data_IF_831894665563
#
_entry.id   IF_831894665563
#
_cell.length_a   1.000
_cell.length_b   1.000
_cell.length_c   1.000
_cell.angle_alpha   90.00
_cell.angle_beta   90.00
_cell.angle_gamma   90.00
#
_symmetry.space_group_name_H-M   'P 1'
#
loop_
_entity.id
_entity.type
_entity.pdbx_description
1 polymer ?
#
# COMPACT_ATOMS: atom_id res chain seq x y z
N UNK A 1 14.02 3.76 16.22
CA UNK A 1 13.28 2.58 15.39
C UNK A 1 13.29 3.08 14.26
N UNK A 2 13.27 2.33 13.20
CA UNK A 2 12.31 2.03 11.63
C UNK A 2 11.34 1.58 11.45
N UNK A 3 10.22 2.15 10.91
CA UNK A 3 8.54 1.34 10.81
C UNK A 3 8.20 1.83 8.80
N UNK A 4 8.06 1.30 8.38
CA UNK A 4 7.84 1.21 7.25
C UNK A 4 6.27 0.57 6.57
N UNK A 5 5.56 1.00 5.43
CA UNK A 5 4.40 0.71 4.90
C UNK A 5 4.98 0.67 3.30
N UNK A 6 3.92 0.29 2.55
CA UNK A 6 3.64 0.22 0.88
C UNK A 6 2.17 1.38 1.31
N UNK A 7 2.18 2.08 -0.15
CA UNK A 7 1.23 3.08 -0.40
C UNK A 7 -0.33 2.50 -0.60
N UNK A 8 0.04 1.22 -1.22
CA UNK A 8 -1.21 0.24 -1.27
C UNK A 8 -0.86 -1.15 -1.05
N UNK A 9 -1.06 -1.26 0.47
CA UNK A 9 -0.69 -2.81 0.81
C UNK A 9 -1.58 -4.08 0.36
N UNK A 10 -2.92 -3.37 0.93
CA UNK A 10 -4.36 -4.25 -0.07
C UNK A 10 -4.01 -4.98 -1.25
N UNK A 11 -3.41 -4.22 -2.42
CA UNK A 11 -3.76 -4.34 -3.65
C UNK A 11 -2.61 -5.81 -4.34
N UNK A 12 -2.88 -6.58 -3.32
CA UNK A 12 -2.35 -7.71 -3.93
C UNK A 12 -3.61 -8.29 -4.62
N UNK A 13 -3.19 -7.99 -6.09
CA UNK A 13 -4.01 -9.03 -7.60
C UNK A 13 -3.83 -10.45 -7.03
N UNK A 14 -4.88 -10.93 -5.81
CA UNK A 14 -5.57 -12.13 -5.68
C UNK A 14 -5.77 -12.87 -6.29
N UNK A 15 -5.27 -13.52 -7.68
CA UNK A 15 -6.14 -14.91 -8.87
C UNK A 15 -7.40 -14.81 -8.39
N UNK A 16 -7.64 -14.82 -7.19
CA UNK A 16 -9.19 -15.13 -7.28
C UNK A 16 -10.42 -14.10 -7.17
N UNK A 17 -9.55 -12.69 -7.01
CA UNK A 17 -10.52 -11.20 -6.73
C UNK A 17 -10.39 -11.36 -8.26
N UNK A 18 -9.52 -11.14 -9.31
CA UNK A 18 -9.94 -11.39 -10.84
C UNK A 18 -10.79 -12.44 -11.18
N UNK A 19 -11.10 -13.44 -10.67
CA UNK A 19 -11.21 -14.60 -11.27
C UNK A 19 -12.95 -14.19 -11.06
N UNK A 20 -13.18 -13.60 -10.02
CA UNK A 20 -14.91 -13.34 -9.53
C UNK A 20 -15.48 -12.44 -10.13
N UNK A 21 -14.06 -11.26 -10.51
CA UNK A 21 -14.50 -9.94 -11.26
C UNK A 21 -14.99 -10.61 -12.54
N UNK A 22 -13.88 -11.48 -13.07
CA UNK A 22 -14.32 -11.91 -14.44
C UNK A 22 -15.52 -12.44 -14.41
N UNK A 23 -16.25 -12.99 -13.81
CA UNK A 23 -17.31 -13.81 -13.81
C UNK A 23 -18.25 -13.08 -14.25
N UNK A 24 -18.74 -12.08 -12.88
CA UNK A 24 -19.49 -11.08 -13.05
C UNK A 24 -19.29 -9.52 -11.48
N UNK A 25 -19.48 -8.42 -12.14
CA UNK A 25 -20.12 -7.78 -10.92
C UNK A 25 -20.41 -8.17 -9.32
N UNK A 26 -21.80 -9.40 -9.66
CA UNK A 26 -22.56 -9.89 -8.56
C UNK A 26 -21.31 -10.85 -7.61
N UNK A 27 -20.97 -11.68 -8.55
CA UNK A 27 -19.99 -12.55 -8.29
C UNK A 27 -18.67 -12.09 -6.71
N UNK A 28 -18.36 -10.78 -7.38
CA UNK A 28 -17.17 -10.11 -6.66
C UNK A 28 -18.06 -9.19 -5.27
N UNK A 29 -19.00 -8.70 -5.29
CA UNK A 29 -20.14 -8.35 -4.56
C UNK A 29 -20.33 -9.25 -3.67
N UNK A 30 -20.94 -10.29 -3.73
CA UNK A 30 -21.11 -11.63 -3.39
C UNK A 30 -20.29 -12.10 -1.92
N UNK A 31 -18.88 -11.88 -2.61
CA UNK A 31 -17.62 -12.43 -1.85
C UNK A 31 -17.47 -11.23 -0.75
N UNK A 32 -17.77 -9.88 -0.72
CA UNK A 32 -17.72 -8.89 -0.69
C UNK A 32 -18.49 -8.89 0.69
N UNK A 33 -19.92 -8.68 0.21
CA UNK A 33 -20.97 -8.84 1.68
C UNK A 33 -21.33 -10.49 2.48
N UNK A 34 -20.50 -11.60 1.95
CA UNK A 34 -20.63 -12.39 2.58
C UNK A 34 -19.36 -12.95 3.13
N UNK A 35 -17.97 -12.67 2.55
CA UNK A 35 -16.89 -12.93 3.52
C UNK A 35 -15.77 -12.04 3.58
N UNK A 36 -15.96 -11.09 3.27
CA UNK A 36 -15.10 -10.03 3.58
C UNK A 36 -15.54 -9.05 4.94
N UNK A 37 -16.88 -8.38 4.63
CA UNK A 37 -17.75 -7.92 5.79
C UNK A 37 -17.67 -8.70 7.19
N UNK A 38 -18.05 -9.23 6.70
CA UNK A 38 -18.34 -10.54 8.04
C UNK A 38 -16.90 -10.28 8.78
N UNK A 39 -15.88 -10.77 8.21
CA UNK A 39 -14.42 -10.49 8.69
C UNK A 39 -13.83 -9.22 9.67
N UNK A 40 -14.47 -8.59 9.01
CA UNK A 40 -14.19 -7.12 9.48
C UNK A 40 -14.88 -6.94 10.43
N UNK A 41 -16.45 -7.17 9.91
CA UNK A 41 -17.44 -7.11 11.68
C UNK A 41 -17.19 -7.19 13.03
N UNK A 42 -16.76 -9.21 12.52
CA UNK A 42 -16.34 -9.37 13.63
C UNK A 42 -15.68 -8.64 15.05
N UNK A 43 -14.90 -8.00 14.45
CA UNK A 43 -13.55 -7.48 15.62
C UNK A 43 -14.72 -6.48 16.35
N UNK A 44 -15.56 -6.42 15.97
CA UNK A 44 -16.86 -5.29 16.49
C UNK A 44 -18.10 -5.59 17.57
N UNK A 45 -18.39 -5.01 18.49
CA UNK A 45 -19.82 -5.35 19.37
C UNK A 45 -21.16 -5.60 18.23
N UNK A 46 -21.72 -7.09 18.48
CA UNK A 46 -23.03 -7.33 17.84
C UNK A 46 -23.83 -5.92 17.76
N UNK A 47 -24.38 -4.79 18.73
CA UNK A 47 -24.32 -4.06 18.70
C UNK A 47 -24.71 -2.65 17.56
N UNK A 48 -23.12 -2.99 17.21
CA UNK A 48 -22.50 -1.56 15.89
C UNK A 48 -22.52 -2.44 14.80
N UNK A 49 -22.70 -3.65 14.72
CA UNK A 49 -21.96 -4.57 13.42
C UNK A 49 -23.02 -4.20 12.08
N UNK A 50 -24.22 -3.86 12.15
CA UNK A 50 -25.20 -3.27 11.18
C UNK A 50 -25.02 -1.83 11.12
N UNK A 51 -24.69 -1.14 11.27
CA UNK A 51 -24.63 0.05 11.15
C UNK A 51 -23.00 0.13 10.66
N UNK A 52 -22.43 -0.75 10.82
CA UNK A 52 -20.79 -0.55 10.80
C UNK A 52 -20.89 -1.05 9.30
N UNK A 53 -21.77 -1.91 9.03
CA UNK A 53 -21.95 -2.62 7.09
C UNK A 53 -22.26 -1.93 6.58
N UNK A 54 -23.11 -0.94 6.92
CA UNK A 54 -23.85 0.22 6.28
C UNK A 54 -22.60 1.72 6.23
N UNK A 55 -22.22 1.97 7.20
CA UNK A 55 -20.84 2.70 6.88
C UNK A 55 -19.73 1.94 6.24
N UNK A 56 -19.42 1.17 6.01
CA UNK A 56 -18.53 0.68 5.21
C UNK A 56 -19.02 0.48 4.03
N UNK A 57 -20.18 0.07 3.84
CA UNK A 57 -21.00 0.03 2.23
C UNK A 57 -21.36 1.64 1.88
N UNK A 58 -21.65 2.47 2.48
CA UNK A 58 -21.85 3.64 2.06
C UNK A 58 -20.28 4.42 2.16
N UNK A 59 -18.87 3.72 2.40
CA UNK A 59 -18.13 4.92 2.55
C UNK A 59 -17.04 4.51 1.39
N UNK A 60 -17.36 3.16 0.92
CA UNK A 60 -16.27 2.31 0.11
C UNK A 60 -16.97 2.29 -1.02
N UNK A 61 -18.16 1.61 -0.97
CA UNK A 61 -18.73 1.00 -2.26
C UNK A 61 -19.82 1.65 -2.68
N UNK A 62 -20.51 2.74 -2.65
CA UNK A 62 -21.55 3.78 -2.40
C UNK A 62 -20.79 4.98 -3.56
N UNK A 63 -21.49 5.15 -4.66
CA UNK A 63 -20.60 5.82 -6.02
C UNK A 63 -21.65 5.54 -7.35
N UNK A 64 -21.78 6.45 -8.16
CA UNK A 64 -22.43 6.19 -9.76
C UNK A 64 -21.20 5.20 -10.46
N UNK A 65 -19.95 4.78 -10.15
CA UNK A 65 -19.27 3.59 -10.74
C UNK A 65 -19.88 2.33 -10.17
N UNK A 66 -20.95 2.29 -9.15
CA UNK A 66 -20.88 1.18 -8.22
C UNK A 66 -21.57 -0.38 -8.95
N UNK A 67 -21.91 0.44 -10.34
CA UNK A 67 -21.67 -1.20 -11.22
C UNK A 67 -20.81 -1.69 -11.86
N UNK A 68 -19.79 -0.66 -11.35
CA UNK A 68 -18.39 -1.36 -12.67
C UNK A 68 -17.23 -2.03 -11.59
N UNK A 69 -17.33 -3.56 -12.51
CA UNK A 69 -16.31 -4.00 -11.87
C UNK A 69 -14.98 -3.80 -11.35
N UNK A 70 -14.70 -2.68 -12.17
CA UNK A 70 -12.87 -2.49 -11.87
C UNK A 70 -13.07 -1.07 -10.86
N UNK A 71 -14.15 -0.26 -10.58
CA UNK A 71 -14.38 0.20 -9.57
C UNK A 71 -14.58 -0.34 -8.40
N UNK A 72 -15.13 -1.79 -8.27
CA UNK A 72 -15.30 -2.31 -7.03
C UNK A 72 -14.40 -2.93 -6.78
N UNK A 73 -13.59 -3.52 -7.58
CA UNK A 73 -12.29 -4.36 -7.52
C UNK A 73 -11.53 -2.70 -6.87
N UNK A 74 -11.10 -1.61 -6.86
CA UNK A 74 -10.53 -0.95 -6.63
C UNK A 74 -10.90 -0.77 -5.05
N UNK A 75 -12.79 -0.21 -5.01
CA UNK A 75 -12.65 -0.32 -3.29
C UNK A 75 -12.90 -1.23 -2.68
N UNK A 76 -12.47 -2.62 -3.33
CA UNK A 76 -12.14 -3.78 -2.35
C UNK A 76 -10.78 -3.91 -1.50
N UNK A 77 -9.48 -3.57 -2.78
CA UNK A 77 -8.53 -3.29 -2.20
C UNK A 77 -8.03 -2.30 -1.15
N UNK A 78 -8.77 -0.61 -1.94
CA UNK A 78 -8.24 0.56 -0.71
C UNK A 78 -9.24 -0.10 0.48
N UNK A 79 -10.56 -0.74 0.54
CA UNK A 79 -10.76 -1.18 2.37
C UNK A 79 -9.89 -1.81 2.62
N UNK A 80 -9.37 -2.78 1.56
CA UNK A 80 -8.33 -3.80 2.93
C UNK A 80 -7.30 -3.64 3.34
N UNK A 81 -6.52 -2.06 1.84
CA UNK A 81 -5.28 -1.46 2.20
C UNK A 81 -5.25 -0.39 3.50
N UNK A 82 -6.39 -0.35 3.62
CA UNK A 82 -6.48 1.20 4.64
C UNK A 82 -7.12 0.45 6.16
N UNK A 83 -8.20 -0.49 6.37
CA UNK A 83 -8.17 -1.54 7.20
C UNK A 83 -7.03 -2.16 7.78
N UNK A 84 -6.36 -3.46 7.24
CA UNK A 84 -5.47 -4.50 7.10
C UNK A 84 -4.00 -3.85 7.73
N UNK A 85 -3.85 -2.38 7.12
CA UNK A 85 -2.58 -1.85 7.50
C UNK A 85 -2.20 -0.50 7.73
N UNK A 86 -3.09 0.24 6.50
CA UNK A 86 -2.66 1.80 7.11
C UNK A 86 -3.20 2.19 8.12
N UNK A 87 -4.69 1.78 8.73
CA UNK A 87 -5.26 2.68 10.24
C UNK A 87 -3.63 1.08 10.98
N UNK A 88 -3.92 0.00 11.54
CA UNK A 88 -2.87 -0.40 12.48
C UNK A 88 -1.24 0.62 12.31
N UNK A 89 -0.87 0.77 11.06
CA UNK A 89 0.48 1.73 11.15
C UNK A 89 0.65 2.65 11.71
N UNK A 90 -0.65 3.58 11.24
CA UNK A 90 -1.10 4.60 11.61
C UNK A 90 -1.05 4.83 13.71
N UNK A 91 -1.52 3.76 13.90
CA UNK A 91 -2.20 3.57 15.72
C UNK A 91 -0.98 3.43 15.81
N UNK A 92 0.20 2.20 14.92
CA UNK A 92 1.53 2.08 15.92
C UNK A 92 2.45 3.01 16.42
N UNK A 93 2.26 4.09 14.97
CA UNK A 93 2.90 5.17 15.18
C UNK A 93 2.99 5.90 16.68
N UNK A 94 1.01 6.39 16.24
CA UNK A 94 0.67 7.28 17.37
C UNK A 94 1.26 6.90 18.89
N UNK A 95 1.06 5.19 19.28
CA UNK A 95 1.37 4.43 19.90
C UNK A 95 2.65 4.75 20.78
N UNK A 96 3.38 4.54 19.70
CA UNK A 96 5.03 4.44 20.41
C UNK A 96 5.78 5.87 20.16
N UNK A 97 5.20 7.12 19.95
CA UNK A 97 5.33 7.87 20.19
C UNK A 97 4.61 8.72 21.23
N UNK A 98 3.97 8.13 22.00
CA UNK A 98 2.98 8.29 23.37
C UNK A 98 3.77 8.79 24.36
N UNK A 99 3.48 9.42 24.88
CA UNK A 99 4.53 9.64 26.37
C UNK A 99 4.27 8.62 27.66
N UNK A 100 3.08 7.74 27.22
CA UNK A 100 2.64 6.73 27.76
C UNK A 100 3.17 5.61 28.20
N UNK A 101 3.95 5.70 26.66
CA UNK A 101 4.69 3.87 26.31
C UNK A 101 5.66 4.21 26.38
N UNK A 102 6.45 4.92 27.48
CA UNK A 102 7.74 5.03 27.96
C UNK A 102 9.02 4.73 26.86
N UNK A 103 8.80 5.02 25.49
CA UNK A 103 9.94 4.31 24.13
C UNK A 103 10.86 5.70 24.41
N UNK A 104 11.81 5.40 24.56
CA UNK A 104 12.51 6.69 24.63
C UNK A 104 13.72 7.02 23.31
N UNK A 105 13.57 6.17 22.18
CA UNK A 105 14.29 5.82 20.86
C UNK A 105 13.52 6.41 19.87
N UNK A 106 13.87 7.28 19.16
CA UNK A 106 13.22 8.20 18.38
C UNK A 106 12.38 6.66 17.22
N UNK A 107 11.60 7.35 16.72
CA UNK A 107 11.46 6.39 15.82
C UNK A 107 10.40 7.13 14.42
N UNK A 108 11.31 6.44 13.79
CA UNK A 108 11.59 6.77 11.54
C UNK A 108 10.12 5.90 10.94
N UNK A 109 9.19 6.80 10.40
CA UNK A 109 8.25 5.94 9.38
C UNK A 109 9.03 6.78 7.80
N UNK A 110 8.49 5.84 7.14
CA UNK A 110 8.29 5.74 5.45
C UNK A 110 7.71 4.93 5.29
N UNK A 111 7.40 5.86 4.14
CA UNK A 111 6.25 4.92 3.11
C UNK A 111 6.81 4.93 1.42
N UNK A 112 6.68 3.60 1.15
CA UNK A 112 7.14 3.15 -0.67
C UNK A 112 6.09 3.36 -1.14
N UNK A 113 6.01 4.42 -1.91
CA UNK A 113 5.71 4.34 -2.86
C UNK A 113 5.76 4.45 -4.41
N UNK A 114 5.45 3.65 -5.86
CA UNK A 114 5.79 3.61 -7.23
C UNK A 114 4.90 3.23 -7.59
N UNK A 115 4.33 3.96 -8.60
CA UNK A 115 3.44 3.51 -9.73
C UNK A 115 3.65 2.39 -10.48
N UNK A 116 3.00 1.40 -11.07
CA UNK A 116 2.94 0.28 -11.67
C UNK A 116 4.01 -0.72 -10.75
N UNK A 117 4.27 -0.30 -9.52
CA UNK A 117 5.34 -1.43 -9.12
C UNK A 117 5.05 -2.89 -8.98
N UNK A 118 6.10 -3.58 -8.45
CA UNK A 118 5.52 -5.36 -8.61
C UNK A 118 5.32 -5.46 -7.58
N UNK A 119 4.99 -6.98 -6.96
CA UNK A 119 5.06 -7.66 -5.49
C UNK A 119 5.96 -8.78 -5.86
N UNK A 120 6.15 -9.87 -4.71
CA UNK A 120 7.14 -10.26 -4.51
C UNK A 120 6.74 -11.38 -5.53
N UNK A 121 5.51 -11.54 -6.10
CA UNK A 121 4.74 -12.86 -6.82
C UNK A 121 5.26 -12.40 -8.23
N UNK A 122 5.73 -11.39 -8.76
CA UNK A 122 5.75 -10.72 -10.05
C UNK A 122 4.94 -10.10 -10.86
N UNK A 123 3.54 -9.82 -10.17
CA UNK A 123 2.12 -9.13 -10.18
C UNK A 123 2.58 -7.54 -10.12
N UNK A 124 2.19 -6.78 -11.18
CA UNK A 124 2.05 -5.26 -11.25
C UNK A 124 1.34 -4.91 -10.73
N UNK A 125 1.18 -3.95 -9.75
CA UNK A 125 -0.25 -2.94 -9.54
C UNK A 125 -0.72 -2.34 -10.58
N UNK A 126 -2.00 -2.39 -11.00
CA UNK A 126 -2.50 -1.26 -11.55
C UNK A 126 -3.20 -0.60 -10.95
N UNK A 127 -3.54 -0.49 -10.00
CA UNK A 127 -4.72 0.06 -9.13
C UNK A 127 -3.75 0.94 -8.51
N UNK A 128 -2.86 1.74 -8.79
CA UNK A 128 -2.18 2.64 -7.98
C UNK A 128 -1.48 2.34 -6.61
N UNK A 129 -0.37 3.29 -6.83
CA UNK A 129 0.09 2.92 -5.69
C UNK A 129 1.45 1.63 -5.22
N UNK A 130 1.97 1.58 -4.73
CA UNK A 130 2.88 0.20 -4.35
C UNK A 130 2.21 -1.00 -3.50
N UNK A 131 2.59 -2.27 -4.13
CA UNK A 131 1.43 -3.08 -3.50
C UNK A 131 2.40 -3.81 -2.35
N UNK A 132 2.06 -4.74 -1.79
CA UNK A 132 2.81 -5.17 -0.29
C UNK A 132 4.19 -6.12 -1.01
N UNK A 133 5.11 -5.68 -0.27
CA UNK A 133 6.36 -6.14 -0.42
C UNK A 133 7.10 -5.66 -1.92
N UNK A 134 6.96 -4.75 -2.87
CA UNK A 134 7.41 -3.84 -3.51
C UNK A 134 8.53 -2.75 -3.14
N UNK A 135 8.74 -2.61 -2.17
CA UNK A 135 9.92 -1.95 -1.06
C UNK A 135 10.81 -3.31 -1.31
N UNK A 136 10.77 -4.43 -0.60
CA UNK A 136 11.71 -5.01 -0.41
C UNK A 136 12.15 -6.09 -1.93
N UNK A 137 11.22 -5.88 -2.71
CA UNK A 137 12.02 -6.12 -4.14
C UNK A 137 13.14 -5.28 -4.65
N UNK A 138 12.58 -3.77 -4.49
CA UNK A 138 14.08 -2.91 -4.56
C UNK A 138 15.30 -2.51 -3.73
N UNK A 139 14.53 -3.33 -2.32
CA UNK A 139 15.68 -3.23 -1.62
C UNK A 139 16.56 -4.52 -1.74
N UNK A 140 16.31 -5.33 -2.18
CA UNK A 140 17.20 -7.00 -2.53
C UNK A 140 18.16 -5.97 -3.54
N UNK A 141 17.60 -5.27 -4.55
CA UNK A 141 18.31 -4.81 -5.85
C UNK A 141 17.76 -5.82 -7.00
N UNK A 142 18.68 -5.78 -8.02
CA UNK A 142 18.49 -6.07 -9.45
C UNK A 142 18.50 -7.89 -9.58
N UNK A 143 19.02 -9.03 -8.66
CA UNK A 143 19.43 -9.94 -8.43
C UNK A 143 17.99 -10.61 -8.44
N UNK A 144 17.36 -10.37 -7.32
CA UNK A 144 16.02 -10.98 -6.73
C UNK A 144 15.02 -10.26 -7.66
N UNK A 145 14.82 -9.21 -7.96
CA UNK A 145 14.07 -8.46 -8.95
C UNK A 145 14.36 -9.34 -10.19
N UNK A 146 15.29 -9.84 -10.78
CA UNK A 146 15.28 -10.12 -11.94
C UNK A 146 15.00 -11.55 -11.96
N UNK A 147 14.80 -12.18 -10.58
CA UNK A 147 14.12 -13.69 -10.95
C UNK A 147 12.98 -13.94 -10.25
N UNK A 148 12.37 -12.98 -9.95
CA UNK A 148 11.09 -12.49 -9.94
C UNK A 148 10.07 -12.10 -10.93
N UNK A 149 10.81 -11.00 -11.24
CA UNK A 149 10.37 -10.17 -12.61
C UNK A 149 10.45 -10.67 -13.82
N UNK A 150 11.56 -11.91 -14.10
CA UNK A 150 12.07 -12.13 -14.95
C UNK A 150 12.23 -11.43 -16.35
N UNK A 151 12.69 -10.26 -16.25
CA UNK A 151 13.38 -9.03 -16.72
C UNK A 151 14.30 -8.24 -15.86
N UNK A 152 15.41 -7.25 -16.19
CA UNK A 152 15.77 -6.62 -15.58
C UNK A 152 15.11 -5.10 -15.00
N UNK A 153 15.38 -4.69 -14.16
CA UNK A 153 15.12 -3.37 -13.49
C UNK A 153 14.91 -2.30 -14.70
N UNK A 154 14.00 -1.44 -14.71
CA UNK A 154 13.96 -0.29 -15.70
C UNK A 154 14.69 0.86 -15.45
N UNK A 155 15.05 1.86 -16.09
CA UNK A 155 16.02 3.17 -15.43
C UNK A 155 15.04 3.54 -14.32
N UNK A 156 14.05 4.05 -14.03
CA UNK A 156 13.24 4.68 -13.15
C UNK A 156 13.10 3.82 -11.48
N UNK A 157 13.36 1.99 -11.89
CA UNK A 157 13.22 1.35 -10.70
C UNK A 157 14.71 1.34 -10.04
N UNK A 158 15.85 1.13 -10.90
CA UNK A 158 17.09 1.20 -10.59
C UNK A 158 17.00 2.69 -9.62
N UNK A 159 17.03 3.60 -10.48
CA UNK A 159 17.13 4.70 -9.73
C UNK A 159 16.38 4.83 -8.32
N UNK A 160 15.00 4.20 -8.44
CA UNK A 160 14.51 4.16 -7.12
C UNK A 160 15.03 3.44 -6.23
N UNK A 161 15.41 2.29 -6.79
CA UNK A 161 16.29 1.40 -5.59
C UNK A 161 17.51 1.72 -5.22
N UNK A 162 18.52 2.12 -6.10
CA UNK A 162 19.63 3.14 -5.41
C UNK A 162 19.39 3.98 -4.10
N UNK A 163 18.71 4.93 -4.81
CA UNK A 163 18.17 5.82 -3.63
C UNK A 163 17.47 5.35 -2.33
N UNK A 164 16.58 4.37 -2.79
CA UNK A 164 16.08 3.85 -1.25
C UNK A 164 17.16 2.91 -0.46
N UNK A 165 18.22 2.11 -0.79
CA UNK A 165 18.89 1.74 -0.16
C UNK A 165 19.95 2.76 0.21
N UNK A 166 20.59 3.69 -0.62
CA UNK A 166 21.07 4.88 0.23
C UNK A 166 20.57 5.29 0.87
N UNK A 167 19.45 5.64 1.08
CA UNK A 167 18.88 5.86 2.20
C UNK A 167 18.88 5.24 3.19
N UNK A 168 18.12 4.05 3.88
CA UNK A 168 18.48 3.02 4.36
C UNK A 168 20.25 2.54 4.91
N UNK A 169 21.15 2.57 4.08
CA UNK A 169 22.19 2.43 4.40
C UNK A 169 22.63 3.92 4.93
N UNK A 170 22.47 5.18 5.04
CA UNK A 170 22.91 6.15 5.45
C UNK A 170 22.10 6.26 6.97
N UNK A 171 20.69 5.55 7.13
CA UNK A 171 20.15 5.62 8.50
C UNK A 171 21.05 4.23 9.37
N UNK A 172 21.08 3.73 8.46
CA UNK A 172 21.93 2.01 9.44
C UNK A 172 23.04 2.60 9.61
N UNK A 173 24.06 3.90 8.77
CA UNK A 173 25.38 3.95 9.07
C UNK A 173 25.74 4.94 10.01
N UNK A 174 24.92 6.45 9.85
CA UNK A 174 24.81 7.43 10.94
C UNK A 174 23.82 7.23 11.94
N UNK A 175 24.32 6.00 12.94
CA UNK A 175 24.14 6.05 14.17
C UNK A 175 24.03 7.46 15.27
N UNK A 176 22.36 7.51 15.16
CA UNK A 176 22.44 8.62 16.77
C UNK A 176 23.00 10.10 16.43
N UNK A 177 24.01 10.40 16.01
CA UNK A 177 24.55 11.54 16.89
C UNK A 177 24.28 12.87 16.55
N UNK A 178 24.09 13.33 15.59
CA UNK A 178 23.73 14.54 14.80
C UNK A 178 22.38 14.59 14.47
N UNK A 179 21.52 14.96 15.09
CA UNK A 179 20.11 15.54 14.92
C UNK A 179 20.45 17.02 15.10
N UNK A 180 21.47 17.58 14.50
CA UNK A 180 21.48 18.66 14.39
C UNK A 180 20.04 19.66 14.38
N UNK A 181 20.10 20.67 14.95
CA UNK A 181 19.24 21.86 15.16
C UNK A 181 18.37 22.30 14.36
N UNK A 182 20.10 22.30 12.84
CA UNK A 182 19.30 22.67 11.27
C UNK A 182 18.88 22.10 10.28
N UNK A 183 17.61 22.43 10.14
CA UNK A 183 16.77 21.61 9.57
C UNK A 183 17.51 21.74 7.61
N UNK A 184 18.14 20.54 7.64
CA UNK A 184 18.87 20.09 6.16
C UNK A 184 17.36 20.13 5.59
N UNK A 185 17.28 20.31 4.31
CA UNK A 185 16.01 19.59 2.93
C UNK A 185 16.97 18.22 2.62
N UNK A 186 16.21 17.46 2.94
CA UNK A 186 16.13 15.75 2.77
C UNK A 186 16.71 15.29 3.96
N UNK A 187 16.78 15.98 5.15
CA UNK A 187 16.95 15.16 6.49
C UNK A 187 15.78 13.94 7.01
N UNK A 188 16.28 13.07 6.97
CA UNK A 188 15.20 11.98 7.45
C UNK A 188 14.62 12.89 9.01
N UNK A 189 13.58 12.79 9.11
CA UNK A 189 13.12 13.55 10.64
C UNK A 189 12.50 12.10 11.44
N UNK A 190 12.37 12.46 12.48
CA UNK A 190 11.44 11.56 13.55
C UNK A 190 10.52 12.17 13.60
N UNK A 191 9.39 10.94 13.61
CA UNK A 191 8.35 10.84 13.46
C UNK A 191 7.86 10.93 15.52
N UNK A 192 6.72 12.37 15.60
CA UNK A 192 6.51 12.99 17.00
C UNK A 192 5.02 13.15 16.65
N UNK A 193 4.29 13.18 17.93
CA UNK A 193 2.86 13.70 18.21
C UNK A 193 3.01 15.23 17.21
N UNK A 194 3.76 16.33 17.42
CA UNK A 194 4.11 17.45 17.14
C UNK A 194 4.61 17.51 15.90
N UNK A 195 5.72 16.90 15.30
CA UNK A 195 5.99 16.51 13.85
C UNK A 195 5.67 15.14 13.49
N UNK A 196 4.19 14.93 12.86
CA UNK A 196 4.56 13.56 12.52
C UNK A 196 4.67 13.41 11.14
N UNK A 197 6.47 13.11 10.74
CA UNK A 197 6.99 13.34 9.25
C UNK A 197 7.09 11.57 8.95
N UNK A 198 6.41 11.70 7.52
CA UNK A 198 6.94 10.18 7.27
C UNK A 198 7.50 10.65 6.17
N UNK A 199 8.56 9.81 5.50
CA UNK A 199 9.56 10.15 4.61
C UNK A 199 8.79 9.09 3.56
N UNK A 200 8.79 9.69 2.08
CA UNK A 200 8.46 9.35 1.14
C UNK A 200 9.37 8.64 0.01
N UNK A 201 9.32 7.28 -0.02
CA UNK A 201 10.33 6.74 -1.20
C UNK A 201 9.13 6.64 -2.68
N UNK A 202 10.07 7.87 -3.98
CA UNK A 202 9.29 7.17 -4.97
C UNK A 202 8.50 8.91 -5.67
N UNK A 203 8.79 9.78 -4.92
CA UNK A 203 8.41 10.93 -5.38
C UNK A 203 9.52 12.03 -6.19
N UNK A 204 9.44 11.94 -7.19
CA UNK A 204 10.36 13.02 -7.29
C UNK A 204 10.54 14.13 -7.52
N UNK A 205 10.58 15.26 -6.76
CA UNK A 205 10.69 16.88 -6.14
C UNK A 205 9.60 17.45 -6.74
N UNK A 206 9.60 17.35 -8.32
CA UNK A 206 8.10 18.20 -8.74
C UNK A 206 6.78 17.91 -9.10
N UNK A 207 6.50 16.39 -8.05
CA UNK A 207 5.65 15.82 -7.86
C UNK A 207 4.88 16.05 -6.57
N UNK A 208 5.83 16.93 -6.07
CA UNK A 208 5.24 17.52 -4.68
C UNK A 208 4.19 18.63 -4.70
N UNK A 209 4.45 19.57 -5.59
CA UNK A 209 3.45 20.73 -5.61
C UNK A 209 1.86 20.28 -6.15
N UNK A 210 1.90 18.74 -6.12
CA UNK A 210 0.52 18.50 -6.96
C UNK A 210 -0.35 17.85 -5.86
N UNK A 211 0.36 18.01 -3.90
CA UNK A 211 -0.38 17.32 -3.51
C UNK A 211 -1.32 17.58 -2.13
N UNK A 212 -2.34 18.62 -2.86
CA UNK A 212 -3.49 18.35 -2.17
C UNK A 212 -4.32 17.17 -3.09
N UNK A 213 -4.18 16.52 -3.83
CA UNK A 213 -5.21 15.70 -3.96
C UNK A 213 -3.97 13.89 -4.52
N UNK A 214 -3.54 13.28 -3.95
CA UNK A 214 -2.88 12.09 -3.86
C UNK A 214 -4.76 11.29 -3.96
N UNK A 215 -4.79 11.01 -5.18
CA UNK A 215 -6.22 10.58 -5.83
C UNK A 215 -5.57 9.14 -6.35
N UNK A 216 -5.24 7.68 -5.21
CA UNK A 216 -5.13 6.68 -5.91
C UNK A 216 -5.88 6.48 -7.33
N UNK A 217 -7.09 7.22 -7.39
CA UNK A 217 -8.44 7.13 -8.33
C UNK A 217 -7.66 7.94 -9.21
N UNK A 218 -6.59 8.51 -9.73
CA UNK A 218 -5.97 9.23 -10.96
C UNK A 218 -5.11 8.22 -11.20
N UNK A 219 -4.28 7.49 -10.80
CA UNK A 219 -3.46 6.62 -11.27
C UNK A 219 -4.38 5.06 -11.33
N UNK A 220 -5.37 4.82 -11.33
CA UNK A 220 -6.52 3.95 -11.47
C UNK A 220 -7.31 4.22 -12.94
N UNK A 221 -7.48 5.45 -12.69
CA UNK A 221 -8.12 6.02 -13.62
C UNK A 221 -7.87 6.02 -15.17
N UNK A 222 -6.23 6.39 -15.33
CA UNK A 222 -5.08 6.34 -16.13
C UNK A 222 -5.24 4.68 -16.76
N UNK A 223 -4.95 3.50 -15.83
CA UNK A 223 -4.74 2.69 -15.96
C UNK A 223 -5.85 1.64 -16.17
N UNK A 224 -7.34 2.74 -15.98
CA UNK A 224 -8.38 1.85 -16.18
C UNK A 224 -8.84 0.80 -17.35
N UNK A 225 -7.94 1.32 -18.82
CA UNK A 225 -7.66 0.58 -19.88
C UNK A 225 -7.37 -1.10 -19.66
N UNK A 226 -6.06 -0.78 -18.94
CA UNK A 226 -5.38 -2.34 -18.57
C UNK A 226 -5.61 -2.82 -17.92
N UNK A 227 -6.25 -2.33 -16.91
CA UNK A 227 -7.83 -3.48 -16.22
C UNK A 227 -8.76 -4.20 -16.35
N UNK A 228 -9.29 -2.89 -17.75
CA UNK A 228 -10.01 -3.82 -18.40
C UNK A 228 -9.82 -4.88 -19.17
N UNK A 229 -9.10 -4.76 -19.99
CA UNK A 229 -8.16 -5.85 -21.14
C UNK A 229 -7.40 -7.15 -19.42
N UNK A 230 -7.07 -6.57 -18.35
CA UNK A 230 -6.98 -7.97 -17.71
C UNK A 230 -8.23 -8.51 -17.11
N UNK A 231 -9.32 -7.71 -17.38
CA UNK A 231 -10.82 -8.58 -16.88
C UNK A 231 -11.22 -9.17 -18.00
N UNK A 232 -10.65 -9.09 -19.53
CA UNK A 232 -11.55 -9.53 -20.51
C UNK A 232 -11.43 -10.84 -21.27
N UNK A 233 -10.22 -11.63 -20.42
CA UNK A 233 -9.96 -12.71 -20.48
C UNK A 233 -9.28 -12.81 -22.38
N UNK A 234 -8.02 -11.77 -22.25
CA UNK A 234 -7.25 -12.59 -23.48
C UNK A 234 -6.29 -13.73 -22.89
N UNK A 235 -6.43 -14.83 -23.66
CA UNK A 235 -6.08 -16.17 -23.28
C UNK A 235 -5.32 -16.14 -24.33
N UNK A 236 -4.87 -15.26 -24.78
CA UNK A 236 -3.51 -15.14 -25.92
C UNK A 236 -2.16 -14.31 -25.11
N UNK A 237 -1.21 -15.25 -23.94
CA UNK A 237 -0.09 -14.86 -24.26
C UNK A 237 0.04 -13.81 -23.18
N UNK A 238 0.41 -14.19 -21.76
CA UNK A 238 0.82 -13.81 -21.18
C UNK A 238 2.25 -14.45 -20.79
N UNK A 239 3.13 -13.93 -22.06
CA UNK A 239 4.49 -14.63 -22.30
C UNK A 239 4.77 -13.57 -23.33
N UNK A 240 5.53 -12.57 -23.01
CA UNK A 240 6.45 -11.48 -23.99
C UNK A 240 5.32 -10.42 -24.45
N UNK A 241 4.59 -9.82 -24.13
CA UNK A 241 4.03 -7.92 -24.32
C UNK A 241 4.95 -7.43 -23.55
N UNK A 242 6.38 -6.92 -24.09
CA UNK A 242 6.89 -5.72 -23.69
C UNK A 242 6.38 -5.11 -24.18
N UNK A 243 5.63 -3.74 -24.15
CA UNK A 243 5.87 -2.85 -24.52
C UNK A 243 7.08 -1.83 -24.90
N UNK A 244 7.80 -2.16 -25.88
CA UNK A 244 8.89 -0.90 -26.57
C UNK A 244 7.93 0.36 -26.30
N UNK A 245 8.24 1.26 -25.19
CA UNK A 245 8.10 2.42 -25.26
C UNK A 245 9.03 3.26 -26.34
N UNK A 246 7.87 3.71 -27.74
CA UNK A 246 8.70 4.62 -28.64
C UNK A 246 9.10 6.07 -28.10
N UNK A 247 10.36 6.25 -28.20
CA UNK A 247 10.81 7.58 -27.76
C UNK A 247 10.12 8.27 -28.83
N UNK A 248 9.56 9.49 -29.05
CA UNK A 248 9.76 10.69 -29.47
C UNK A 248 8.59 11.37 -28.70
N UNK A 249 9.09 12.70 -27.84
CA UNK A 249 8.19 13.91 -28.13
C UNK A 249 9.37 14.57 -27.32
N UNK A 250 9.94 15.53 -28.07
CA UNK A 250 10.69 17.08 -27.75
C UNK A 250 9.60 17.74 -27.47
N UNK A 251 8.96 17.90 -26.74
CA UNK A 251 7.84 19.38 -26.14
C UNK A 251 8.85 20.21 -25.76
N UNK A 252 8.90 21.17 -25.63
CA UNK A 252 10.42 22.53 -25.09
C UNK A 252 8.67 23.61 -25.00
N UNK A 253 8.45 23.62 -23.63
CA UNK A 253 7.79 24.79 -23.24
C UNK A 253 8.57 25.18 -21.56
N UNK A 254 9.33 26.34 -22.45
CA UNK A 254 9.72 27.42 -21.24
C UNK A 254 8.24 28.20 -20.84
N UNK A 255 8.36 28.46 -19.43
CA UNK A 255 7.65 29.76 -18.74
C UNK A 255 8.40 29.81 -17.80
N UNK A 256 8.93 30.78 -17.48
CA UNK A 256 9.83 30.76 -16.17
C UNK A 256 9.06 31.87 -15.05
N UNK A 257 9.62 31.25 -14.39
CA UNK A 257 9.53 32.76 -13.02
C UNK A 257 8.71 33.24 -12.40
N UNK A 258 8.00 32.59 -11.52
CA UNK A 258 7.25 32.85 -10.76
C UNK A 258 6.64 32.12 -9.45
N UNK A 259 7.33 31.97 -8.38
CA UNK A 259 7.32 31.64 -7.08
C UNK A 259 7.99 30.95 -6.20
N UNK A 260 9.25 31.47 -6.19
CA UNK A 260 10.45 31.58 -4.99
C UNK A 260 10.08 31.35 -3.79
N UNK A 261 8.49 31.18 -3.60
CA UNK A 261 8.29 31.39 -1.91
C UNK A 261 6.89 30.62 -1.69
N UNK A 262 7.53 28.97 -1.41
CA UNK A 262 6.34 28.40 -1.07
C UNK A 262 6.95 26.76 -0.33
N UNK A 263 8.39 27.10 -0.16
CA UNK A 263 8.99 25.55 0.08
C UNK A 263 8.97 24.83 1.33
N UNK A 264 7.68 25.70 1.99
CA UNK A 264 7.84 24.88 3.47
C UNK A 264 6.55 23.94 3.56
N UNK A 265 5.83 23.31 3.06
CA UNK A 265 4.19 23.13 3.30
C UNK A 265 3.84 21.67 2.79
N UNK A 266 5.20 20.97 2.18
CA UNK A 266 4.55 19.45 2.17
C UNK A 266 4.84 17.91 2.15
N UNK A 267 5.48 18.24 3.66
CA UNK A 267 6.37 17.31 4.41
C UNK A 267 5.51 16.43 4.87
N UNK A 268 3.79 16.49 4.74
CA UNK A 268 2.74 15.97 5.80
C UNK A 268 1.78 15.10 4.90
N UNK A 269 2.21 15.03 3.14
CA UNK A 269 1.49 14.36 2.38
C UNK A 269 0.58 13.12 2.57
N UNK A 270 1.54 11.73 3.24
CA UNK A 270 0.89 10.56 3.46
C UNK A 270 0.24 10.93 4.74
N UNK A 271 0.93 11.29 5.95
CA UNK A 271 0.17 11.88 6.88
C UNK A 271 -1.11 12.67 6.78
N UNK A 272 -1.30 13.32 6.45
CA UNK A 272 -2.82 13.44 5.63
C UNK A 272 -4.18 12.36 5.33
N UNK A 273 -2.88 11.69 4.48
CA UNK A 273 -4.19 10.51 3.75
C UNK A 273 -4.65 9.62 5.09
N UNK A 274 -3.42 9.10 6.01
CA UNK A 274 -3.65 8.48 7.50
C UNK A 274 -4.91 8.75 8.22
N UNK A 275 -4.72 10.33 8.09
CA UNK A 275 -5.99 11.42 9.27
C UNK A 275 -6.95 11.05 8.81
N UNK A 276 -7.05 10.85 7.45
CA UNK A 276 -8.45 10.79 6.53
C UNK A 276 -8.98 9.33 7.10
N UNK A 277 -7.92 8.20 6.97
CA UNK A 277 -8.45 6.92 7.08
C UNK A 277 -8.86 6.90 8.46
N UNK A 278 -7.82 7.27 9.12
CA UNK A 278 -7.49 7.44 10.41
C UNK A 278 -8.80 8.00 11.24
N UNK A 279 -9.69 9.13 10.59
CA UNK A 279 -10.80 9.90 11.07
C UNK A 279 -12.38 9.20 10.50
N UNK A 280 -12.12 8.15 9.81
CA UNK A 280 -13.86 7.34 9.23
C UNK A 280 -13.40 6.28 10.95
N UNK A 281 -12.03 5.71 10.19
CA UNK A 281 -12.32 4.43 11.61
C UNK A 281 -12.54 4.96 12.86
N UNK A 282 -12.22 6.42 13.31
CA UNK A 282 -12.22 6.42 15.16
C UNK A 282 -13.17 6.13 15.67
N UNK A 283 -14.17 6.74 14.95
CA UNK A 283 -15.87 6.75 15.30
C UNK A 283 -16.02 5.43 16.02
N UNK A 284 -15.73 4.26 15.46
CA UNK A 284 -15.74 2.91 15.37
C UNK A 284 -14.75 1.86 16.23
N UNK A 285 -13.52 2.61 16.54
CA UNK A 285 -12.31 2.02 17.57
C UNK A 285 -12.92 1.97 18.54
N UNK A 286 -13.82 2.58 19.29
CA UNK A 286 -14.25 2.09 21.04
C UNK A 286 -15.04 1.05 20.95
N UNK A 287 -15.01 0.72 20.10
CA UNK A 287 -16.29 -0.50 19.80
C UNK A 287 -15.54 -1.85 19.44
N UNK A 288 -14.47 -1.97 19.26
CA UNK A 288 -13.71 -3.13 18.73
C UNK A 288 -13.47 -3.41 20.47
N UNK A 289 -13.73 -5.07 20.26
CA UNK A 289 -13.60 -5.95 21.64
C UNK A 289 -12.42 -6.30 21.97
N UNK A 290 -11.73 -6.63 20.83
CA UNK A 290 -9.89 -7.31 20.45
C UNK A 290 -9.02 -6.66 19.84
N UNK A 291 -8.25 -5.54 20.22
CA UNK A 291 -7.28 -5.12 19.51
C UNK A 291 -5.59 -5.99 19.74
N UNK A 292 -6.05 -7.04 20.71
CA UNK A 292 -4.93 -7.73 21.64
C UNK A 292 -4.34 -9.16 21.41
N UNK A 293 -5.45 -9.99 20.88
CA UNK A 293 -5.82 -11.19 20.67
C UNK A 293 -5.92 -11.80 19.53
N UNK A 294 -4.98 -11.96 18.40
CA UNK A 294 -4.86 -13.34 17.51
C UNK A 294 -4.93 -14.21 18.46
N UNK A 295 -5.16 -14.93 19.42
CA UNK A 295 -5.75 -16.25 19.90
C UNK A 295 -6.27 -16.29 19.95
N UNK A 296 -7.65 -15.91 19.61
CA UNK A 296 -9.35 -16.52 20.03
C UNK A 296 -10.03 -16.77 18.01
N UNK A 297 -9.82 -17.67 17.77
CA UNK A 297 -10.29 -17.78 16.38
C UNK A 297 -11.30 -18.71 16.90
N UNK A 298 -12.09 -17.81 17.55
CA UNK A 298 -13.54 -18.60 17.81
C UNK A 298 -14.84 -19.55 16.83
N UNK A 299 -14.71 -19.89 16.56
CA UNK A 299 -15.40 -21.13 15.88
C UNK A 299 -16.88 -21.62 15.02
N UNK A 300 -17.42 -20.42 15.10
CA UNK A 300 -18.72 -20.99 15.68
C UNK A 300 -19.89 -20.51 14.35
N UNK A 301 -19.56 -19.27 13.91
CA UNK A 301 -20.35 -18.63 12.45
C UNK A 301 -19.55 -18.50 11.45
N UNK A 302 -18.90 -19.03 10.74
CA UNK A 302 -18.62 -18.96 9.30
C UNK A 302 -18.41 -19.98 9.16
N UNK A 303 -19.38 -21.02 7.64
CA UNK A 303 -18.21 -21.76 6.94
C UNK A 303 -17.36 -22.34 7.02
N UNK A 304 -16.75 -22.90 7.52
CA UNK A 304 -15.22 -23.36 7.23
C UNK A 304 -14.46 -23.31 6.28
N UNK A 305 -15.15 -23.44 4.72
CA UNK A 305 -14.24 -22.58 3.68
C UNK A 305 -14.64 -21.34 3.48
N UNK A 306 -15.07 -20.83 3.97
CA UNK A 306 -15.20 -19.29 4.02
C UNK A 306 -13.66 -18.63 4.60
N UNK A 307 -13.65 -19.25 5.59
CA UNK A 307 -12.56 -18.70 6.41
C UNK A 307 -10.78 -18.77 5.66
N UNK A 308 -10.75 -20.00 5.56
CA UNK A 308 -9.62 -20.76 5.20
C UNK A 308 -9.62 -19.66 3.37
N UNK A 309 -10.79 -19.19 2.87
CA UNK A 309 -10.51 -18.52 1.88
C UNK A 309 -9.88 -17.15 1.90
N UNK A 310 -10.28 -16.28 3.06
CA UNK A 310 -9.36 -15.38 3.58
C UNK A 310 -7.98 -14.94 4.31
N UNK A 311 -7.84 -16.83 4.99
CA UNK A 311 -6.42 -16.91 5.36
C UNK A 311 -5.64 -17.63 4.45
N UNK A 312 -6.25 -18.18 3.13
CA UNK A 312 -5.33 -18.28 1.65
C UNK A 312 -5.24 -16.86 1.22
N UNK A 313 -6.16 -15.60 0.70
CA UNK A 313 -5.84 -14.88 0.59
C UNK A 313 -4.50 -14.06 1.24
N UNK A 314 -4.65 -14.02 2.87
CA UNK A 314 -3.58 -13.59 3.46
C UNK A 314 -2.27 -14.38 3.65
N UNK A 315 -2.64 -15.78 3.83
CA UNK A 315 -1.53 -16.71 3.67
C UNK A 315 -0.81 -17.07 2.64
N UNK A 316 -1.16 -16.43 1.30
CA UNK A 316 -0.75 -16.72 -0.20
C UNK A 316 0.89 -15.63 0.44
N UNK A 317 0.35 -14.67 0.87
CA UNK A 317 1.75 -13.38 1.57
C UNK A 317 2.53 -13.74 2.58
N UNK A 318 1.84 -15.11 2.77
CA UNK A 318 2.48 -15.68 3.79
C UNK A 318 3.50 -16.96 3.56
N UNK A 319 2.87 -17.43 2.33
CA UNK A 319 3.36 -18.92 1.97
C UNK A 319 4.66 -18.26 1.34
N UNK A 320 4.82 -16.85 0.34
CA UNK A 320 5.23 -16.32 -0.31
C UNK A 320 6.77 -16.13 0.61
N UNK A 321 6.25 -14.99 1.74
CA UNK A 321 7.09 -15.29 2.73
C UNK A 321 8.16 -16.09 3.32
N UNK A 322 7.52 -17.87 3.25
CA UNK A 322 8.44 -18.90 3.20
C UNK A 322 9.42 -19.22 2.07
N UNK A 323 8.66 -19.11 0.91
CA UNK A 323 9.39 -19.08 -0.48
C UNK A 323 10.50 -18.20 -0.45
N UNK A 324 10.24 -17.00 0.16
CA UNK A 324 11.38 -15.90 -0.26
C UNK A 324 12.53 -15.87 0.37
N UNK A 325 12.24 -16.94 1.97
CA UNK A 325 13.10 -16.71 2.61
C UNK A 325 14.49 -17.97 1.99
N UNK A 326 13.46 -18.73 1.17
CA UNK A 326 14.25 -20.26 0.55
C UNK A 326 14.77 -19.55 -0.82
N UNK A 327 13.85 -18.82 -1.56
CA UNK A 327 15.10 -17.83 -2.57
C UNK A 327 16.52 -16.75 -1.83
N UNK A 328 16.42 -16.14 -0.98
CA UNK A 328 17.16 -16.08 -0.15
C UNK A 328 18.59 -16.68 0.37
N UNK A 329 18.24 -17.78 0.57
CA UNK A 329 19.04 -18.86 0.99
C UNK A 329 19.79 -19.63 -0.49
N UNK A 330 18.82 -19.65 -1.14
CA UNK A 330 19.38 -20.11 -2.60
C UNK A 330 20.17 -19.10 -3.13
N UNK A 331 19.97 -17.73 -3.11
CA UNK A 331 20.89 -16.15 -3.83
C UNK A 331 22.19 -16.26 -2.84
N UNK A 332 22.48 -16.64 -1.41
CA UNK A 332 23.47 -16.27 -0.94
C UNK A 332 24.30 -17.59 -0.71
N UNK A 333 23.72 -18.78 -1.11
CA UNK A 333 24.69 -19.71 -1.16
C UNK A 333 25.19 -20.54 -2.98
N UNK A 334 24.85 -19.27 -3.55
CA UNK A 334 25.62 -19.64 -5.00
C UNK A 334 26.01 -18.15 -5.62
#
# INVERSE_FOLDING_TARGET
MLIGITSNEGSFLEQRWLNLARESYQSIRDYVDYTVLPCILRNFDVQIRDKMKYAINWFYFSGEPSESTNHFLYALQRLISEYFYELPFYRLLNLLTSKDYGIVTPVFAYVFDASKSMDLRGKINLFGGAPHSADLLLLLGPSVFQQVARRRLSLEESRLSRQFRSHLITFIKSRRDTYSSSFKSNEWLPYTTENQFIYNFGKTDKDIQLEASRNYLSDFEKNSFEIDKLLRDDRDGIDNVFLRTSRNNRGRSDINQATVYATNQTNYGYVLHLKRVYNFWQIFIPYIHNYGDQRYYDDSNIPFGQQNLLKEAAADAARYRKGFFALIVIVFFF
#
